data_IF_972719654124
#
_entry.id   IF_972719654124
#
_cell.length_a   1.000
_cell.length_b   1.000
_cell.length_c   1.000
_cell.angle_alpha   90.00
_cell.angle_beta   90.00
_cell.angle_gamma   90.00
#
_symmetry.space_group_name_H-M   'P 1'
#
loop_
_entity.id
_entity.type
_entity.pdbx_description
1 polymer ?
#
# COMPACT_ATOMS: atom_id res chain seq x y z
N UNK A 1 -81.52 13.81 -40.85
CA UNK A 1 -79.86 13.74 -41.17
C UNK A 1 -79.15 12.93 -40.02
N UNK A 2 -78.38 11.61 -39.88
CA UNK A 2 -78.19 10.70 -38.92
C UNK A 2 -77.21 11.42 -38.31
N UNK A 3 -77.00 11.54 -36.88
CA UNK A 3 -76.16 12.58 -36.01
C UNK A 3 -75.11 11.62 -36.19
N UNK A 4 -74.81 10.82 -36.63
CA UNK A 4 -73.19 10.00 -37.47
C UNK A 4 -73.06 10.43 -38.54
N UNK A 5 -73.92 10.81 -39.73
CA UNK A 5 -72.72 11.94 -40.88
C UNK A 5 -72.52 13.15 -40.19
N UNK A 6 -73.03 13.64 -39.21
CA UNK A 6 -72.72 15.25 -38.77
C UNK A 6 -71.37 15.27 -38.19
N UNK A 7 -71.27 14.19 -36.93
CA UNK A 7 -70.60 13.94 -36.49
C UNK A 7 -69.46 13.34 -37.17
N UNK A 8 -69.37 13.03 -38.45
CA UNK A 8 -67.77 12.46 -39.43
C UNK A 8 -67.46 13.47 -40.20
N UNK A 9 -68.31 15.16 -40.26
CA UNK A 9 -68.14 15.78 -41.10
C UNK A 9 -67.06 17.16 -40.10
N UNK A 10 -67.69 17.20 -39.16
CA UNK A 10 -66.79 18.13 -37.91
C UNK A 10 -65.80 16.99 -37.56
N UNK A 11 -65.35 15.91 -37.57
CA UNK A 11 -64.09 15.40 -36.79
C UNK A 11 -62.99 15.00 -37.60
N UNK A 12 -63.42 14.89 -39.07
CA UNK A 12 -62.32 14.36 -40.58
C UNK A 12 -61.29 16.00 -40.35
N UNK A 13 -61.98 17.72 -40.52
CA UNK A 13 -61.34 18.37 -40.78
C UNK A 13 -60.61 18.79 -39.94
N UNK A 14 -61.11 18.53 -38.48
CA UNK A 14 -60.35 18.83 -37.21
C UNK A 14 -58.87 17.67 -37.18
N UNK A 15 -59.07 16.62 -36.93
CA UNK A 15 -58.10 15.62 -37.26
C UNK A 15 -56.93 16.33 -38.34
N UNK A 16 -57.48 16.85 -39.72
CA UNK A 16 -56.23 17.22 -40.63
C UNK A 16 -55.71 18.24 -39.95
N UNK A 17 -56.41 19.28 -39.37
CA UNK A 17 -56.04 20.26 -38.66
C UNK A 17 -54.88 20.53 -37.39
N UNK A 18 -55.26 19.54 -36.73
CA UNK A 18 -54.64 19.16 -35.51
C UNK A 18 -53.41 17.79 -35.65
N UNK A 19 -53.08 17.17 -37.28
CA UNK A 19 -52.26 16.70 -37.88
C UNK A 19 -51.01 17.43 -38.29
N UNK A 20 -51.85 18.84 -38.98
CA UNK A 20 -50.95 19.39 -39.55
C UNK A 20 -49.86 20.44 -38.45
N UNK A 21 -50.81 20.77 -37.70
CA UNK A 21 -50.56 21.37 -36.29
C UNK A 21 -49.38 21.16 -35.40
N UNK A 22 -49.46 19.31 -35.01
CA UNK A 22 -48.45 18.83 -34.60
C UNK A 22 -47.41 18.76 -35.76
N UNK A 23 -47.50 18.42 -37.24
CA UNK A 23 -46.30 18.29 -37.91
C UNK A 23 -45.60 19.67 -37.86
N UNK A 24 -46.51 20.56 -37.93
CA UNK A 24 -45.31 22.12 -37.81
C UNK A 24 -44.77 22.05 -37.03
N UNK A 25 -44.85 21.56 -35.78
CA UNK A 25 -44.41 22.21 -34.78
C UNK A 25 -42.44 20.72 -34.95
N UNK A 26 -42.67 19.95 -35.54
CA UNK A 26 -41.42 19.44 -35.80
C UNK A 26 -40.91 19.72 -37.11
N UNK A 27 -41.23 20.39 -38.36
CA UNK A 27 -40.98 21.20 -39.23
C UNK A 27 -39.85 22.67 -38.77
N UNK A 28 -40.66 22.78 -37.52
CA UNK A 28 -40.29 24.30 -36.87
C UNK A 28 -38.95 23.63 -35.78
N UNK A 29 -39.04 22.69 -35.30
CA UNK A 29 -37.72 21.75 -34.49
C UNK A 29 -36.48 21.77 -35.30
N UNK A 30 -36.05 22.83 -35.49
CA UNK A 30 -34.73 23.01 -36.45
C UNK A 30 -33.57 22.46 -35.60
N UNK A 31 -33.56 21.41 -36.57
CA UNK A 31 -32.09 20.55 -36.14
C UNK A 31 -31.26 21.49 -36.63
N UNK A 32 -30.06 22.28 -35.05
CA UNK A 32 -29.32 23.15 -35.94
C UNK A 32 -28.30 22.21 -36.26
N UNK A 33 -27.98 22.69 -37.68
CA UNK A 33 -26.93 22.05 -38.53
C UNK A 33 -25.64 22.65 -37.44
N UNK A 34 -24.60 21.68 -37.04
CA UNK A 34 -23.40 22.42 -37.30
C UNK A 34 -22.75 23.43 -37.73
N UNK A 35 -22.40 24.89 -36.94
CA UNK A 35 -22.13 25.94 -38.07
C UNK A 35 -20.97 25.84 -39.22
N UNK A 36 -19.93 25.29 -38.96
CA UNK A 36 -19.25 24.10 -39.87
C UNK A 36 -18.70 23.18 -39.94
N UNK A 37 -17.69 22.95 -40.87
CA UNK A 37 -17.27 21.18 -40.96
C UNK A 37 -16.53 21.16 -39.92
N UNK A 38 -16.35 20.03 -39.31
CA UNK A 38 -15.05 19.57 -38.39
C UNK A 38 -13.76 20.10 -38.64
N UNK A 39 -12.75 20.44 -38.15
CA UNK A 39 -13.07 20.74 -36.44
C UNK A 39 -13.42 21.68 -36.04
N UNK A 40 -13.88 22.80 -36.74
CA UNK A 40 -13.97 24.55 -36.27
C UNK A 40 -15.24 25.08 -36.20
N UNK A 41 -16.68 24.00 -35.93
CA UNK A 41 -17.74 24.35 -35.03
C UNK A 41 -18.57 22.56 -34.40
N UNK A 42 -17.31 22.20 -33.57
CA UNK A 42 -18.36 21.08 -32.72
C UNK A 42 -19.03 21.80 -31.44
N UNK A 43 -20.08 21.26 -31.37
CA UNK A 43 -20.86 21.67 -30.37
C UNK A 43 -20.01 21.22 -28.87
N UNK A 44 -19.48 22.17 -28.41
CA UNK A 44 -18.80 21.26 -27.01
C UNK A 44 -19.18 20.05 -26.54
N UNK A 45 -18.47 19.26 -26.80
CA UNK A 45 -19.23 17.99 -25.94
C UNK A 45 -19.36 18.31 -24.30
N UNK A 46 -20.11 17.78 -23.56
CA UNK A 46 -20.30 18.14 -22.11
C UNK A 46 -19.15 17.74 -21.17
N UNK A 47 -17.79 18.02 -21.79
CA UNK A 47 -16.81 17.74 -20.98
C UNK A 47 -16.92 17.91 -19.61
N UNK A 48 -17.12 16.72 -18.79
CA UNK A 48 -17.12 16.68 -17.64
C UNK A 48 -16.99 17.44 -16.50
N UNK A 49 -17.77 18.60 -16.75
CA UNK A 49 -17.81 19.60 -15.98
C UNK A 49 -19.09 19.75 -15.02
N UNK A 50 -19.64 18.83 -15.06
CA UNK A 50 -20.68 18.36 -13.85
C UNK A 50 -20.31 18.19 -12.75
N UNK A 51 -21.24 18.56 -11.29
CA UNK A 51 -20.21 17.68 -10.20
C UNK A 51 -20.63 16.51 -9.78
N UNK A 52 -21.39 15.56 -10.82
CA UNK A 52 -21.76 14.09 -10.85
C UNK A 52 -20.24 13.29 -11.08
N UNK A 53 -19.97 12.13 -10.35
CA UNK A 53 -19.47 11.17 -10.89
C UNK A 53 -19.26 10.58 -12.39
N UNK A 54 -18.05 10.71 -13.12
CA UNK A 54 -17.72 9.98 -13.68
C UNK A 54 -17.66 8.37 -13.91
N UNK A 55 -18.73 7.63 -14.17
CA UNK A 55 -18.47 6.33 -13.73
C UNK A 55 -18.39 5.19 -15.08
N UNK A 56 -17.56 4.81 -15.21
CA UNK A 56 -17.18 3.52 -16.18
C UNK A 56 -16.98 2.24 -15.66
N UNK A 57 -18.00 1.71 -16.46
CA UNK A 57 -18.57 -0.20 -15.93
C UNK A 57 -17.49 -0.73 -16.25
N UNK A 58 -16.23 -0.53 -17.44
CA UNK A 58 -15.02 -1.22 -18.06
C UNK A 58 -13.76 -0.67 -17.59
N UNK A 59 -13.03 -1.14 -17.54
CA UNK A 59 -11.52 -0.31 -17.97
C UNK A 59 -11.40 0.87 -18.82
N UNK A 60 -10.50 1.90 -17.97
CA UNK A 60 -10.54 2.92 -18.85
C UNK A 60 -9.02 2.87 -19.36
N UNK A 61 -8.56 3.01 -20.48
CA UNK A 61 -7.11 3.06 -21.01
C UNK A 61 -6.93 4.64 -21.47
N UNK A 62 -6.10 5.36 -21.18
CA UNK A 62 -4.85 6.52 -21.04
C UNK A 62 -3.55 6.58 -21.35
N UNK A 63 -3.41 7.25 -22.56
CA UNK A 63 -1.83 7.48 -22.92
C UNK A 63 -0.71 7.87 -22.04
N UNK A 64 -1.75 9.14 -21.17
CA UNK A 64 -1.04 9.96 -19.96
C UNK A 64 -2.24 10.38 -19.03
N UNK A 65 -2.66 10.57 -17.73
CA UNK A 65 -3.35 10.92 -16.93
C UNK A 65 -2.60 12.00 -15.92
N UNK A 66 -3.20 13.34 -16.23
CA UNK A 66 -2.49 14.37 -15.04
C UNK A 66 -3.94 14.28 -14.14
N UNK A 67 -2.86 14.58 -12.86
CA UNK A 67 -4.19 14.77 -12.16
C UNK A 67 -3.66 16.11 -11.27
N UNK A 68 -4.30 17.61 -11.21
CA UNK A 68 -4.11 18.38 -10.49
C UNK A 68 -4.72 18.72 -9.10
N UNK A 69 -4.55 17.42 -8.36
CA UNK A 69 -5.59 17.38 -7.35
C UNK A 69 -5.44 16.09 -6.82
N UNK A 70 -6.74 15.85 -5.67
CA UNK A 70 -6.61 14.47 -4.65
C UNK A 70 -6.75 13.06 -5.64
N UNK A 71 -5.82 11.81 -5.78
CA UNK A 71 -6.46 10.98 -6.03
C UNK A 71 -6.59 9.82 -5.28
N UNK A 72 -7.47 9.07 -5.59
CA UNK A 72 -7.72 7.95 -5.05
C UNK A 72 -7.82 7.03 -5.93
N UNK A 73 -6.73 6.13 -5.53
CA UNK A 73 -6.72 4.98 -6.39
C UNK A 73 -6.80 3.34 -4.90
N UNK A 74 -8.27 3.24 -5.63
CA UNK A 74 -8.60 1.53 -4.73
C UNK A 74 -9.08 0.59 -5.98
N UNK A 75 -8.82 -0.49 -5.36
CA UNK A 75 -9.46 -1.91 -5.88
C UNK A 75 -10.11 -2.69 -5.25
N UNK A 76 -10.78 -3.15 -5.89
CA UNK A 76 -12.64 -4.06 -5.50
C UNK A 76 -11.94 -5.16 -5.47
N UNK A 77 -10.68 -6.06 -5.89
CA UNK A 77 -10.25 -7.02 -6.15
C UNK A 77 -9.00 -7.54 -5.74
N UNK A 78 -8.93 -8.72 -5.05
CA UNK A 78 -7.09 -9.04 -4.61
C UNK A 78 -6.26 -8.57 -5.07
N UNK A 79 -6.33 -8.20 -6.28
CA UNK A 79 -5.00 -8.41 -7.30
C UNK A 79 -4.66 -6.69 -8.04
N UNK A 80 -5.59 -5.95 -7.11
CA UNK A 80 -5.59 -4.48 -7.51
C UNK A 80 -4.74 -3.56 -6.39
N UNK A 81 -3.28 -4.57 -6.00
CA UNK A 81 -2.73 -3.44 -5.70
C UNK A 81 -2.37 -2.10 -6.93
N UNK A 82 -2.16 -1.51 -5.80
CA UNK A 82 -0.71 -0.26 -6.78
C UNK A 82 0.49 -0.73 -6.59
N UNK A 83 0.75 -1.60 -7.99
CA UNK A 83 2.52 -2.38 -7.60
C UNK A 83 2.99 -1.37 -7.92
N UNK A 84 3.44 -0.72 -7.46
CA UNK A 84 4.72 0.04 -7.79
C UNK A 84 5.67 -0.56 -7.26
N UNK A 85 7.01 -0.47 -7.92
CA UNK A 85 8.40 -1.61 -7.58
C UNK A 85 8.58 -0.68 -6.28
N UNK A 86 8.19 0.56 -6.22
CA UNK A 86 8.46 1.12 -4.86
C UNK A 86 7.85 2.43 -4.61
N UNK A 87 7.88 2.18 -3.24
CA UNK A 87 7.47 3.36 -2.41
C UNK A 87 8.37 4.80 -2.49
N UNK A 88 8.45 6.13 -2.64
CA UNK A 88 8.74 7.29 -2.87
C UNK A 88 8.22 7.66 -1.65
N UNK A 89 9.20 9.05 -1.42
CA UNK A 89 8.53 9.93 -0.12
C UNK A 89 8.02 11.16 -1.85
N UNK A 90 7.49 12.33 -1.18
CA UNK A 90 7.00 13.50 -2.23
C UNK A 90 7.97 13.68 -2.94
N UNK A 91 9.17 13.85 -2.58
CA UNK A 91 10.54 14.52 -3.62
C UNK A 91 10.68 13.67 -4.49
N UNK A 92 10.44 11.94 -4.01
CA UNK A 92 10.64 10.75 -5.44
C UNK A 92 12.18 10.48 -5.02
N UNK A 93 13.09 10.67 -4.13
CA UNK A 93 14.54 10.49 -3.62
C UNK A 93 14.68 9.57 -2.45
N UNK A 94 13.50 9.13 -1.47
CA UNK A 94 13.67 8.44 -0.82
C UNK A 94 12.95 7.15 -0.88
N UNK A 95 13.41 5.87 -2.03
CA UNK A 95 12.22 5.26 -2.55
C UNK A 95 12.66 3.91 -1.64
N UNK A 96 11.81 2.88 -1.24
CA UNK A 96 11.79 1.77 -0.19
C UNK A 96 11.38 0.79 -1.44
N UNK A 97 11.83 -0.25 -1.59
CA UNK A 97 11.45 -1.46 -2.61
C UNK A 97 10.24 -1.96 -1.89
N UNK A 98 9.28 -1.84 -2.94
CA UNK A 98 7.82 -2.66 -2.59
C UNK A 98 7.96 -4.28 -2.37
N UNK A 99 8.00 -4.66 -1.11
CA UNK A 99 8.30 -5.85 -0.50
C UNK A 99 9.42 -6.64 0.36
N UNK A 100 10.32 -5.39 0.01
CA UNK A 100 12.06 -5.66 0.40
C UNK A 100 12.22 -5.49 1.96
N UNK A 101 12.16 -4.99 2.78
CA UNK A 101 12.91 -3.97 3.50
C UNK A 101 11.94 -4.09 5.31
N UNK A 102 11.12 -5.24 5.32
CA UNK A 102 10.09 -5.46 7.01
C UNK A 102 10.76 -6.30 6.77
N UNK A 103 11.37 -6.40 8.42
CA UNK A 103 11.66 -7.33 9.13
C UNK A 103 11.15 -8.71 9.34
N UNK A 104 12.19 -10.12 8.97
CA UNK A 104 11.16 -11.27 8.55
C UNK A 104 11.17 -12.15 7.57
N UNK A 105 10.83 -11.02 6.27
CA UNK A 105 10.53 -11.18 5.14
C UNK A 105 11.71 -11.86 4.57
N UNK A 106 11.06 -13.20 3.96
CA UNK A 106 12.33 -14.17 3.31
C UNK A 106 13.40 -14.57 4.27
N UNK A 107 12.99 -15.05 5.68
CA UNK A 107 13.85 -14.80 6.49
C UNK A 107 13.15 -16.20 7.35
N UNK A 108 14.14 -17.13 8.44
CA UNK A 108 13.27 -18.13 8.85
C UNK A 108 14.40 -18.12 10.33
N UNK A 109 13.47 -18.74 11.36
CA UNK A 109 14.13 -18.81 12.70
C UNK A 109 14.96 -19.91 12.80
N UNK A 110 16.35 -19.56 13.32
CA UNK A 110 17.44 -20.70 13.33
C UNK A 110 17.78 -20.59 14.74
N UNK A 111 17.85 -22.08 15.54
CA UNK A 111 18.45 -22.36 17.09
C UNK A 111 20.10 -22.88 16.67
N UNK A 112 20.30 -21.89 17.71
CA UNK A 112 21.86 -22.19 17.10
C UNK A 112 22.23 -22.73 18.48
N UNK A 113 23.23 -23.69 18.40
CA UNK A 113 24.03 -24.38 19.57
C UNK A 113 25.05 -23.53 20.88
N UNK A 114 24.78 -23.81 21.96
CA UNK A 114 25.34 -23.22 23.20
C UNK A 114 26.58 -23.41 23.68
N UNK A 115 27.11 -22.90 24.10
CA UNK A 115 28.38 -23.28 25.38
C UNK A 115 29.65 -23.91 24.60
N UNK A 116 30.35 -24.38 25.24
CA UNK A 116 31.52 -24.91 24.40
C UNK A 116 32.22 -25.76 23.21
N UNK A 117 32.36 -25.11 22.69
CA UNK A 117 32.32 -26.01 21.11
C UNK A 117 30.56 -25.33 20.65
N UNK A 118 29.40 -24.57 20.96
CA UNK A 118 28.67 -24.45 20.12
C UNK A 118 29.02 -23.09 19.20
N UNK A 119 27.86 -22.94 18.40
CA UNK A 119 28.06 -21.46 17.48
C UNK A 119 27.99 -20.50 17.81
N UNK A 120 27.35 -20.28 19.57
CA UNK A 120 26.92 -19.32 20.38
C UNK A 120 27.36 -19.41 21.53
N UNK A 121 28.36 -17.78 21.82
CA UNK A 121 28.63 -18.17 23.26
C UNK A 121 28.60 -16.67 23.88
N UNK A 122 28.83 -16.69 25.28
CA UNK A 122 28.49 -15.25 25.66
C UNK A 122 29.82 -14.56 25.43
N UNK A 123 29.73 -13.36 25.20
CA UNK A 123 31.13 -12.42 25.09
C UNK A 123 31.86 -12.54 23.55
N UNK A 124 31.48 -13.46 23.02
CA UNK A 124 31.94 -13.45 22.09
C UNK A 124 30.82 -12.53 20.41
N UNK A 125 31.62 -11.42 19.98
CA UNK A 125 31.30 -10.56 18.90
C UNK A 125 30.92 -11.33 17.64
N UNK A 126 29.59 -11.10 17.37
CA UNK A 126 29.11 -11.55 15.99
C UNK A 126 28.94 -10.69 15.01
N UNK A 127 28.77 -10.78 13.55
CA UNK A 127 28.22 -9.67 12.84
C UNK A 127 26.82 -10.02 12.03
N UNK A 128 26.11 -9.32 11.99
CA UNK A 128 25.01 -9.44 11.00
C UNK A 128 25.52 -9.07 9.73
N UNK A 129 25.45 -10.29 8.64
CA UNK A 129 25.84 -10.19 7.51
C UNK A 129 24.73 -10.61 6.53
N UNK A 130 23.86 -10.76 6.76
CA UNK A 130 22.28 -12.10 6.34
C UNK A 130 22.29 -10.43 4.76
N UNK A 131 22.39 -9.71 4.56
CA UNK A 131 21.85 -9.06 3.75
C UNK A 131 20.86 -7.66 4.22
N UNK A 132 20.34 -8.15 5.61
CA UNK A 132 19.17 -7.92 5.69
C UNK A 132 18.94 -7.68 7.66
N UNK A 133 17.69 -6.58 8.31
CA UNK A 133 18.07 -6.48 9.51
C UNK A 133 17.34 -7.98 10.21
N UNK A 134 18.18 -8.69 11.26
CA UNK A 134 17.61 -9.76 11.76
C UNK A 134 16.79 -9.30 13.17
N UNK A 135 16.28 -10.63 13.52
CA UNK A 135 15.29 -10.47 14.60
C UNK A 135 16.50 -11.84 15.78
N UNK A 136 17.16 -10.97 16.60
CA UNK A 136 17.83 -11.48 17.80
C UNK A 136 16.54 -12.44 19.17
N UNK A 137 17.06 -13.58 19.43
CA UNK A 137 16.05 -13.93 20.96
C UNK A 137 16.36 -14.86 21.49
N UNK A 138 17.18 -14.51 22.88
CA UNK A 138 17.85 -15.37 23.81
C UNK A 138 17.61 -15.24 24.49
N UNK A 139 17.57 -16.61 25.35
CA UNK A 139 16.72 -16.66 26.41
C UNK A 139 18.07 -17.70 27.04
N UNK A 140 17.92 -16.22 29.00
CA UNK A 140 19.46 -16.41 29.56
C UNK A 140 18.80 -16.62 30.97
N UNK A 141 19.40 -17.37 31.45
CA UNK A 141 19.22 -17.82 33.26
C UNK A 141 19.64 -16.88 34.23
N UNK A 142 20.28 -16.18 33.88
CA UNK A 142 21.35 -15.00 34.85
C UNK A 142 21.09 -13.26 34.11
N UNK A 143 21.73 -12.75 34.61
CA UNK A 143 22.02 -11.29 34.51
C UNK A 143 23.12 -11.32 33.08
N UNK A 144 21.93 -10.70 32.26
CA UNK A 144 22.12 -10.62 30.76
C UNK A 144 21.98 -9.46 30.30
N UNK A 145 22.34 -8.93 29.13
CA UNK A 145 22.68 -7.62 28.06
C UNK A 145 22.89 -8.03 26.43
N UNK A 146 21.91 -7.55 25.83
CA UNK A 146 22.47 -7.75 24.25
C UNK A 146 22.81 -6.19 24.10
N UNK A 147 24.16 -6.01 23.33
CA UNK A 147 24.93 -4.97 23.05
C UNK A 147 25.09 -5.13 21.21
N UNK A 148 25.04 -3.33 20.72
CA UNK A 148 25.20 -3.73 19.34
C UNK A 148 25.82 -2.77 19.04
N UNK A 149 26.45 -2.29 18.30
CA UNK A 149 27.49 -1.65 17.32
C UNK A 149 27.80 -1.37 16.01
N UNK A 150 27.86 -0.57 15.52
CA UNK A 150 28.17 0.21 14.12
C UNK A 150 29.47 -0.58 13.24
N UNK A 151 30.03 -0.85 14.20
CA UNK A 151 31.98 -1.16 13.44
C UNK A 151 32.67 -1.49 15.11
N UNK A 152 34.01 -2.08 15.08
CA UNK A 152 35.32 -2.76 15.54
C UNK A 152 35.17 -1.28 16.36
N UNK A 153 35.44 -0.01 15.85
CA UNK A 153 35.93 1.17 16.94
C UNK A 153 35.03 2.36 17.41
N UNK A 154 33.76 1.61 16.56
CA UNK A 154 32.26 2.54 17.57
C UNK A 154 32.29 1.96 18.98
N UNK A 155 31.41 2.65 20.02
CA UNK A 155 31.15 2.45 21.29
C UNK A 155 29.97 1.33 21.39
N UNK A 156 29.83 0.46 22.35
CA UNK A 156 28.62 -0.44 22.07
C UNK A 156 27.46 0.30 22.79
N UNK A 157 26.62 0.59 22.34
CA UNK A 157 25.17 0.36 22.47
C UNK A 157 24.26 -0.66 23.09
N UNK A 158 23.82 -0.64 24.39
CA UNK A 158 22.88 -1.75 24.66
C UNK A 158 21.35 -1.51 24.40
N UNK A 159 20.87 -2.69 24.30
CA UNK A 159 19.74 -2.73 23.52
C UNK A 159 19.05 -3.54 23.88
N UNK A 160 19.38 -4.76 25.08
CA UNK A 160 18.21 -4.77 25.79
C UNK A 160 18.98 -5.70 27.01
N UNK A 161 18.67 -5.94 28.14
CA UNK A 161 19.38 -6.31 28.99
C UNK A 161 18.15 -6.31 30.19
N UNK A 162 18.43 -7.31 31.29
CA UNK A 162 17.87 -7.61 32.56
C UNK A 162 19.03 -7.63 34.10
N UNK A 163 18.89 -6.75 34.85
CA UNK A 163 19.44 -7.02 36.16
C UNK A 163 19.05 -7.49 37.41
N UNK A 164 18.90 -8.56 37.48
CA UNK A 164 17.93 -9.01 38.50
C UNK A 164 19.16 -10.14 39.86
N UNK A 165 19.01 -9.40 40.43
CA UNK A 165 19.71 -10.33 42.00
C UNK A 165 19.44 -11.56 42.52
N UNK A 166 17.90 -11.58 42.00
CA UNK A 166 16.97 -13.32 42.25
C UNK A 166 17.49 -13.98 40.94
N UNK A 167 18.33 -14.94 41.15
CA UNK A 167 19.16 -16.26 40.54
C UNK A 167 18.46 -17.16 40.00
N UNK A 168 17.15 -17.19 39.46
CA UNK A 168 16.17 -18.48 39.75
C UNK A 168 15.36 -18.01 38.38
N UNK A 169 15.28 -16.95 37.65
CA UNK A 169 14.04 -16.19 36.31
C UNK A 169 14.98 -16.58 34.91
N UNK A 170 14.26 -17.59 34.30
CA UNK A 170 14.47 -17.08 32.48
C UNK A 170 13.94 -15.78 32.10
N UNK A 171 14.62 -14.91 31.23
CA UNK A 171 13.76 -14.20 30.59
C UNK A 171 14.67 -14.24 29.26
N UNK A 172 13.75 -13.55 28.20
CA UNK A 172 13.85 -13.41 26.76
C UNK A 172 14.33 -12.50 26.95
N UNK A 173 15.45 -11.94 26.12
CA UNK A 173 16.18 -10.90 25.59
C UNK A 173 15.58 -10.83 24.14
N UNK A 174 15.51 -9.87 23.65
CA UNK A 174 14.96 -9.85 21.73
C UNK A 174 15.31 -8.32 21.48
N UNK A 175 16.03 -8.30 20.64
CA UNK A 175 15.98 -6.94 19.55
C UNK A 175 16.45 -6.87 18.49
N UNK A 176 16.46 -6.14 17.35
CA UNK A 176 16.75 -6.54 15.64
C UNK A 176 17.81 -5.93 15.94
N UNK A 177 18.84 -6.62 15.45
CA UNK A 177 20.53 -6.38 14.59
C UNK A 177 20.44 -5.84 13.16
N UNK A 178 20.43 -4.40 12.96
CA UNK A 178 20.81 -4.01 11.40
C UNK A 178 21.68 -5.00 10.48
N UNK A 179 21.64 -4.80 9.58
CA UNK A 179 22.46 -5.46 8.60
C UNK A 179 24.38 -5.11 8.75
N UNK A 180 24.96 -5.35 8.68
CA UNK A 180 26.55 -4.93 8.68
C UNK A 180 26.17 -4.27 10.46
N UNK A 181 26.24 -4.72 11.38
CA UNK A 181 26.37 -4.30 12.93
C UNK A 181 26.83 -5.40 13.47
N UNK A 182 27.39 -5.28 14.12
CA UNK A 182 28.25 -6.07 15.29
C UNK A 182 27.00 -6.13 16.70
N UNK A 183 27.02 -7.47 17.10
CA UNK A 183 26.24 -7.90 18.59
C UNK A 183 26.87 -8.81 19.33
N UNK A 184 26.77 -8.64 20.49
CA UNK A 184 27.39 -9.67 21.51
C UNK A 184 26.24 -9.97 22.72
N UNK A 185 25.99 -10.85 23.35
CA UNK A 185 25.03 -11.24 24.20
C UNK A 185 26.34 -11.06 25.83
N UNK A 186 26.10 -10.49 26.48
CA UNK A 186 27.12 -10.45 27.70
C UNK A 186 26.76 -10.29 29.12
N UNK A 187 26.86 -10.23 30.51
CA UNK A 187 26.65 -10.82 31.35
C UNK A 187 26.23 -9.33 32.04
N UNK A 188 27.08 -8.07 31.42
CA UNK A 188 26.87 -6.68 32.55
C UNK A 188 27.44 -6.74 33.39
N UNK A 189 27.64 -7.89 33.95
CA UNK A 189 28.44 -7.79 35.38
C UNK A 189 29.46 -9.16 35.75
N UNK A 190 29.54 -8.74 36.88
CA UNK A 190 30.96 -9.57 37.36
C UNK A 190 30.60 -11.31 37.35
N UNK A 191 29.40 -11.95 36.96
CA UNK A 191 28.59 -12.73 37.10
C UNK A 191 28.74 -13.73 36.13
N UNK A 192 29.05 -15.13 35.97
CA UNK A 192 29.01 -15.84 34.67
C UNK A 192 27.02 -15.78 34.00
N UNK A 193 27.34 -15.77 32.89
CA UNK A 193 26.30 -15.38 31.56
C UNK A 193 25.75 -16.81 31.49
N UNK A 194 24.60 -17.56 32.29
CA UNK A 194 23.91 -18.58 31.85
C UNK A 194 23.37 -17.74 30.50
N UNK A 195 23.19 -18.95 28.90
CA UNK A 195 22.45 -18.63 28.18
C UNK A 195 22.01 -19.96 27.99
N UNK A 196 20.70 -20.14 27.63
CA UNK A 196 19.84 -21.68 27.87
C UNK A 196 19.01 -21.45 26.38
N UNK A 197 19.14 -20.61 25.60
CA UNK A 197 18.73 -20.60 24.38
C UNK A 197 19.03 -19.52 23.57
N UNK A 198 19.19 -19.77 21.77
CA UNK A 198 19.72 -18.42 21.36
C UNK A 198 19.69 -18.99 19.93
N UNK A 199 18.19 -18.01 19.38
CA UNK A 199 17.77 -17.63 17.81
C UNK A 199 17.73 -16.77 17.30
N UNK A 200 17.76 -16.82 16.17
CA UNK A 200 18.12 -16.10 15.12
C UNK A 200 17.07 -15.36 14.05
N UNK A 201 16.30 -14.91 13.40
CA UNK A 201 15.63 -14.90 12.44
C UNK A 201 16.89 -14.46 11.57
N UNK A 202 17.06 -15.29 10.40
CA UNK A 202 18.17 -15.54 8.95
C UNK A 202 17.81 -15.16 8.08
#
# INVERSE_FOLDING_TARGET
MNTFTQSLKTIIPLTIVCSLLVGYQYLGATWTEPGSNPPNDNAEAPINTGATDQVKNAGLSVDALAVFGDTLVTGTTTSDRVNAAAYCDENGQNCNAAGGDSIGVGQTWQEFTIGLGGQRKAGTVYTNDTGKPIMLSVVVGSNGVIDIRTSSTSSWVRVAGRYDYTNNLRFTLNTVVPNNHQYRVDTGSWQPLIIDEWAELR
#
